data_IF_774837366990
#
_entry.id   IF_774837366990
#
_cell.length_a   1.000
_cell.length_b   1.000
_cell.length_c   1.000
_cell.angle_alpha   90.00
_cell.angle_beta   90.00
_cell.angle_gamma   90.00
#
_symmetry.space_group_name_H-M   'P 1'
#
loop_
_entity.id
_entity.type
_entity.pdbx_description
1 polymer ?
#
# COMPACT_ATOMS: atom_id res chain seq x y z
N UNK A 1 -7.54 29.45 -22.22
CA UNK A 1 -6.42 29.54 -21.63
C UNK A 1 -6.08 28.29 -20.53
N UNK A 2 -5.76 27.19 -20.73
CA UNK A 2 -5.54 26.55 -20.20
C UNK A 2 -4.24 26.79 -19.31
N UNK A 3 -4.29 26.87 -17.77
CA UNK A 3 -3.45 26.93 -16.78
C UNK A 3 -2.35 25.61 -16.61
N UNK A 4 -1.15 25.20 -17.12
CA UNK A 4 -0.50 24.28 -17.28
C UNK A 4 0.12 24.23 -15.69
N UNK A 5 -0.04 23.58 -15.12
CA UNK A 5 0.15 23.13 -13.42
C UNK A 5 1.72 22.63 -13.85
N UNK A 6 2.72 23.03 -13.71
CA UNK A 6 4.07 22.81 -13.82
C UNK A 6 3.96 21.58 -12.26
N UNK A 7 3.73 20.28 -12.26
CA UNK A 7 3.67 19.46 -11.58
C UNK A 7 5.46 19.53 -11.72
N UNK A 8 5.86 20.46 -10.35
CA UNK A 8 6.91 19.96 -9.47
C UNK A 8 7.19 18.38 -9.80
N UNK A 9 8.38 17.86 -9.78
CA UNK A 9 9.22 16.76 -10.30
C UNK A 9 8.95 16.17 -8.49
N UNK A 10 7.66 15.33 -7.97
CA UNK A 10 7.73 15.14 -6.54
C UNK A 10 8.74 14.17 -6.38
N UNK A 11 9.64 14.62 -5.21
CA UNK A 11 10.51 13.41 -4.91
C UNK A 11 9.89 12.24 -4.92
N UNK A 12 10.10 10.68 -5.57
CA UNK A 12 9.73 9.53 -5.12
C UNK A 12 9.37 8.97 -4.15
N UNK A 13 8.21 8.08 -3.49
CA UNK A 13 8.16 7.68 -2.84
C UNK A 13 8.79 6.56 -2.27
N UNK A 14 10.09 6.15 -1.26
CA UNK A 14 10.71 4.82 -1.57
C UNK A 14 10.01 4.18 -0.73
N UNK A 15 8.92 3.62 -1.90
CA UNK A 15 8.00 2.04 -1.90
C UNK A 15 8.20 1.44 -2.67
N UNK A 16 8.43 -0.16 -2.75
CA UNK A 16 8.27 -1.26 -3.77
C UNK A 16 6.69 -1.62 -3.32
N UNK A 17 6.38 -2.46 -4.00
CA UNK A 17 5.29 -2.68 -3.99
C UNK A 17 5.01 -4.47 -4.36
N UNK A 18 4.64 -4.92 -4.01
CA UNK A 18 4.58 -6.33 -4.67
C UNK A 18 3.03 -6.97 -4.69
N UNK A 19 2.44 -7.26 -5.75
CA UNK A 19 1.02 -8.00 -6.18
C UNK A 19 1.06 -9.88 -5.81
N UNK A 20 1.12 -10.55 -5.55
CA UNK A 20 1.31 -11.90 -5.34
C UNK A 20 -0.30 -12.55 -5.26
N UNK A 21 -0.26 -13.09 -6.94
CA UNK A 21 -1.63 -13.88 -7.16
C UNK A 21 -2.88 -13.13 -7.11
N UNK A 22 -2.47 -11.62 -7.49
CA UNK A 22 -3.88 -10.71 -7.39
C UNK A 22 -4.71 -11.48 -8.63
N UNK A 23 -5.67 -11.49 -8.73
CA UNK A 23 -6.74 -12.31 -9.74
C UNK A 23 -7.31 -11.07 -10.61
N UNK A 24 -8.06 -10.53 -10.23
CA UNK A 24 -8.48 -9.43 -10.99
C UNK A 24 -7.29 -8.05 -11.82
N UNK A 25 -7.81 -8.40 -12.90
CA UNK A 25 -6.78 -7.44 -13.60
C UNK A 25 -7.44 -6.10 -13.70
N UNK A 26 -8.76 -5.62 -12.68
CA UNK A 26 -9.12 -4.23 -12.89
C UNK A 26 -8.30 -4.00 -11.28
N UNK A 27 -8.30 -4.87 -10.00
CA UNK A 27 -7.63 -4.42 -9.32
C UNK A 27 -6.53 -4.22 -9.48
N UNK A 28 -5.50 -4.79 -10.27
CA UNK A 28 -4.28 -4.56 -11.09
C UNK A 28 -3.19 -3.25 -11.61
N UNK A 29 -4.96 -2.80 -12.46
CA UNK A 29 -5.01 -1.81 -13.00
C UNK A 29 -5.45 -0.48 -12.11
N UNK A 30 -5.84 -0.39 -11.37
CA UNK A 30 -5.80 0.25 -9.93
C UNK A 30 -4.82 0.67 -9.36
N UNK A 31 -4.48 -0.41 -8.95
CA UNK A 31 -2.57 -0.37 -8.49
C UNK A 31 -1.94 0.03 -9.26
N UNK A 32 -1.73 0.44 -10.36
CA UNK A 32 -1.09 1.27 -11.34
C UNK A 32 -1.63 2.55 -10.99
N UNK A 33 -2.86 2.77 -11.46
CA UNK A 33 -3.05 4.31 -11.02
C UNK A 33 -2.85 4.82 -9.94
N UNK A 34 -2.94 4.09 -8.88
CA UNK A 34 -2.39 4.62 -7.30
C UNK A 34 -1.25 4.49 -7.08
N UNK A 35 -0.39 3.83 -7.68
CA UNK A 35 1.08 3.54 -7.46
C UNK A 35 1.87 5.01 -8.55
N UNK A 36 0.86 5.45 -9.38
CA UNK A 36 1.28 6.69 -10.30
C UNK A 36 1.17 7.91 -9.10
N UNK A 37 -0.09 8.18 -8.54
CA UNK A 37 -0.56 9.05 -7.89
C UNK A 37 0.18 9.76 -6.74
N UNK A 38 1.36 8.16 -5.95
CA UNK A 38 1.78 8.73 -4.47
C UNK A 38 3.51 8.62 -5.40
N UNK A 39 3.75 8.13 -6.72
CA UNK A 39 4.87 8.44 -6.99
C UNK A 39 5.83 7.28 -6.59
N UNK A 40 5.33 5.97 -6.16
CA UNK A 40 6.05 4.94 -6.01
C UNK A 40 7.43 4.48 -6.58
N UNK A 41 8.46 3.64 -6.58
CA UNK A 41 9.37 3.47 -7.27
C UNK A 41 9.33 2.16 -8.17
N UNK A 42 8.65 1.44 -7.78
CA UNK A 42 8.77 -0.15 -8.27
C UNK A 42 7.68 -1.09 -7.98
N UNK A 43 6.52 -1.53 -9.03
CA UNK A 43 5.52 -2.27 -9.00
C UNK A 43 6.05 -3.63 -9.56
N UNK A 44 6.00 -4.62 -8.57
CA UNK A 44 6.52 -6.06 -8.66
C UNK A 44 5.19 -6.67 -8.77
N UNK A 45 5.12 -7.61 -10.26
CA UNK A 45 3.77 -8.67 -10.30
C UNK A 45 4.04 -10.30 -10.48
N UNK A 46 3.71 -10.96 -9.27
CA UNK A 46 4.42 -12.07 -8.99
C UNK A 46 2.89 -13.25 -9.60
N UNK A 47 3.24 -13.98 -9.27
CA UNK A 47 2.75 -15.65 -9.67
C UNK A 47 1.93 -15.39 -10.52
N UNK A 48 0.52 -15.48 -10.65
CA UNK A 48 -0.72 -15.50 -11.77
C UNK A 48 -0.89 -13.76 -11.89
N UNK A 49 -0.58 -13.00 -11.04
CA UNK A 49 -1.40 -11.79 -11.52
C UNK A 49 -0.97 -11.07 -12.56
N UNK A 50 -2.14 -10.86 -13.01
CA UNK A 50 -1.54 -10.20 -14.48
C UNK A 50 -1.07 -8.50 -15.14
N UNK A 51 -0.11 -8.67 -16.11
CA UNK A 51 0.64 -7.66 -16.60
C UNK A 51 0.22 -6.76 -18.05
N UNK A 52 0.43 -5.47 -17.96
CA UNK A 52 0.47 -5.32 -19.35
C UNK A 52 1.58 -5.85 -20.46
N UNK A 53 0.86 -5.55 -21.68
CA UNK A 53 -0.03 -5.14 -21.96
C UNK A 53 -1.84 -6.37 -21.82
N UNK A 54 -2.04 -5.32 -21.15
CA UNK A 54 -3.85 -5.94 -20.90
C UNK A 54 -4.89 -5.07 -20.89
N UNK A 55 -6.07 -4.98 -21.72
CA UNK A 55 -6.88 -4.43 -21.97
C UNK A 55 -7.99 -3.92 -20.93
N UNK A 56 -7.72 -4.92 -19.93
CA UNK A 56 -8.62 -5.06 -19.04
C UNK A 56 -7.52 -4.06 -17.78
N UNK A 57 -6.32 -4.30 -17.25
CA UNK A 57 -5.67 -3.12 -16.90
C UNK A 57 -5.70 -1.85 -17.32
N UNK A 58 -5.27 -1.87 -17.96
CA UNK A 58 -5.39 -0.18 -19.14
C UNK A 58 -7.20 0.31 -18.92
N UNK A 59 -8.15 -0.32 -18.73
CA UNK A 59 -9.16 0.44 -18.40
C UNK A 59 -9.27 1.07 -17.29
N UNK A 60 -8.72 0.46 -16.00
CA UNK A 60 -8.43 1.20 -14.98
C UNK A 60 -7.28 1.87 -14.46
N UNK A 61 -6.19 1.24 -15.09
CA UNK A 61 -5.18 2.39 -14.58
C UNK A 61 -4.94 3.66 -15.35
N UNK A 62 -5.68 3.45 -16.83
CA UNK A 62 -5.87 5.11 -17.36
C UNK A 62 -4.22 5.32 -17.96
N UNK A 63 -3.66 4.21 -18.31
CA UNK A 63 -2.16 5.19 -18.78
C UNK A 63 -1.01 5.00 -18.16
N UNK A 64 -1.61 4.71 -16.47
CA UNK A 64 -0.50 4.69 -15.32
C UNK A 64 0.67 3.46 -15.48
N UNK A 65 -0.01 2.48 -15.85
CA UNK A 65 0.69 1.47 -16.56
C UNK A 65 2.01 1.66 -17.78
N UNK A 66 1.80 3.05 -18.09
CA UNK A 66 3.15 3.28 -18.94
C UNK A 66 3.93 4.22 -18.88
N UNK A 67 4.15 4.93 -17.27
CA UNK A 67 4.72 5.84 -16.45
C UNK A 67 4.97 4.91 -15.09
N UNK A 68 4.45 4.40 -14.45
CA UNK A 68 4.78 3.46 -13.64
C UNK A 68 6.06 2.75 -13.97
N UNK A 69 7.64 2.53 -12.88
CA UNK A 69 8.44 1.32 -13.02
C UNK A 69 7.50 0.16 -12.67
N UNK A 70 7.37 -1.05 -13.61
CA UNK A 70 7.15 -2.78 -12.97
C UNK A 70 7.96 -3.26 -13.74
N UNK A 71 8.13 -4.65 -13.14
CA UNK A 71 8.55 -5.70 -14.00
C UNK A 71 7.22 -7.06 -13.36
N UNK A 72 7.72 -8.02 -13.62
CA UNK A 72 7.32 -9.58 -13.54
C UNK A 72 8.21 -10.17 -12.81
N UNK A 73 7.61 -10.69 -11.82
CA UNK A 73 8.51 -11.44 -10.41
C UNK A 73 8.62 -13.16 -10.83
N UNK A 74 8.96 -13.68 -11.40
CA UNK A 74 8.53 -14.95 -10.95
C UNK A 74 8.92 -16.17 -10.01
N UNK A 75 10.01 -15.40 -8.88
CA UNK A 75 10.10 -15.49 -7.25
C UNK A 75 9.97 -14.51 -6.61
N UNK A 76 8.45 -14.08 -5.67
CA UNK A 76 8.51 -12.98 -5.30
C UNK A 76 9.58 -13.58 -3.64
N UNK A 77 9.64 -14.41 -3.31
CA UNK A 77 10.81 -15.01 -1.94
C UNK A 77 12.19 -14.36 -2.46
N UNK A 78 12.88 -14.28 -3.89
CA UNK A 78 14.02 -14.10 -4.26
C UNK A 78 13.98 -12.45 -4.39
N UNK A 79 13.02 -11.77 -4.50
CA UNK A 79 12.70 -9.89 -5.33
C UNK A 79 12.62 -9.95 -3.68
N UNK A 80 11.60 -10.51 -2.37
CA UNK A 80 11.32 -9.58 -1.03
C UNK A 80 13.19 -9.82 -0.48
N UNK A 81 13.79 -10.88 -0.51
CA UNK A 81 15.21 -11.24 0.35
C UNK A 81 16.39 -9.85 -0.85
N UNK A 82 15.98 -10.01 -1.75
CA UNK A 82 17.09 -8.47 -2.54
C UNK A 82 16.93 -7.49 -2.28
N UNK A 83 15.24 -7.30 -2.02
CA UNK A 83 14.89 -5.76 -1.22
C UNK A 83 15.54 -5.75 0.02
N UNK A 84 15.26 -6.49 1.18
CA UNK A 84 15.96 -6.24 2.42
C UNK A 84 17.17 -6.49 2.12
N UNK A 85 18.23 -6.94 1.36
CA UNK A 85 19.46 -6.79 1.01
C UNK A 85 19.73 -5.14 0.55
N UNK A 86 18.84 -4.36 -0.15
CA UNK A 86 19.07 -3.26 -0.19
C UNK A 86 18.56 -2.16 0.97
N UNK A 87 17.90 -3.02 2.04
CA UNK A 87 17.41 -1.97 3.36
C UNK A 87 16.40 -1.80 3.40
N UNK A 88 15.19 -2.12 2.76
CA UNK A 88 13.71 -2.00 2.77
C UNK A 88 12.93 -2.84 3.82
N UNK A 89 12.75 -2.33 4.35
CA UNK A 89 11.38 -3.01 5.57
C UNK A 89 10.33 -3.48 4.75
N UNK A 90 10.32 -4.83 4.69
CA UNK A 90 9.38 -5.73 4.28
C UNK A 90 7.97 -5.63 5.24
N UNK A 91 7.32 -5.43 4.32
CA UNK A 91 6.01 -5.40 5.38
C UNK A 91 4.59 -6.07 4.47
N UNK A 92 4.16 -7.12 5.14
CA UNK A 92 2.81 -7.58 4.41
C UNK A 92 1.57 -7.01 4.73
N UNK A 93 0.85 -6.57 3.99
CA UNK A 93 -0.36 -5.67 4.44
C UNK A 93 -1.40 -7.03 4.20
N UNK A 94 -1.82 -7.55 5.56
CA UNK A 94 -2.79 -8.81 6.05
C UNK A 94 -3.61 -9.00 7.39
N UNK A 95 -4.15 -9.18 7.53
CA UNK A 95 -4.89 -9.58 8.71
C UNK A 95 -4.56 -10.74 9.64
N UNK A 96 -3.29 -10.52 10.20
CA UNK A 96 -2.68 -11.34 11.16
C UNK A 96 -2.47 -11.03 12.62
N UNK A 97 -2.41 -12.17 13.69
CA UNK A 97 -2.74 -12.07 14.87
C UNK A 97 -1.59 -11.09 15.12
N UNK A 98 -0.43 -11.13 14.99
CA UNK A 98 0.66 -9.86 15.20
C UNK A 98 0.27 -8.45 14.43
N UNK A 99 -1.05 -8.29 13.30
CA UNK A 99 -0.66 -7.36 12.58
C UNK A 99 -1.25 -5.90 13.62
N UNK A 100 -0.13 -5.12 13.16
CA UNK A 100 -0.25 -3.87 13.60
C UNK A 100 -1.39 -2.73 13.25
N UNK A 101 -1.98 -2.24 13.56
CA UNK A 101 -3.02 -1.20 13.37
C UNK A 101 -2.19 0.32 11.96
N UNK A 102 -2.11 0.07 10.86
CA UNK A 102 -2.13 0.86 10.01
C UNK A 102 -1.57 2.10 10.79
N UNK A 103 -2.53 3.21 11.03
CA UNK A 103 -2.09 4.26 11.66
C UNK A 103 -1.22 4.45 12.96
N UNK A 104 -0.82 3.10 13.75
CA UNK A 104 -0.13 3.40 14.80
C UNK A 104 1.27 2.77 13.77
N UNK A 105 1.35 2.23 12.88
CA UNK A 105 2.28 1.57 12.24
C UNK A 105 3.31 2.93 12.08
N UNK A 106 5.18 2.66 12.17
CA UNK A 106 5.88 3.58 12.01
C UNK A 106 6.94 3.06 11.26
N UNK A 107 6.71 3.20 9.70
CA UNK A 107 7.78 3.30 8.99
C UNK A 107 9.06 3.45 8.80
N UNK A 108 10.06 2.52 8.77
CA UNK A 108 11.09 2.50 8.50
C UNK A 108 11.52 2.63 6.58
N UNK A 109 11.43 3.66 6.14
CA UNK A 109 11.97 4.19 4.55
C UNK A 109 13.20 3.32 4.41
N UNK A 110 12.90 3.02 3.53
CA UNK A 110 12.42 2.64 1.88
C UNK A 110 11.25 1.35 2.45
N UNK A 111 10.18 1.16 1.98
CA UNK A 111 9.01 -0.01 2.20
C UNK A 111 8.87 -0.60 1.07
N UNK A 112 8.85 -2.17 1.24
CA UNK A 112 8.51 -2.94 0.42
C UNK A 112 6.96 -3.47 1.08
N UNK A 113 6.05 -3.18 0.54
CA UNK A 113 4.57 -3.55 1.01
C UNK A 113 4.02 -4.68 0.03
N UNK A 114 3.62 -5.90 0.39
CA UNK A 114 3.43 -7.20 -0.29
C UNK A 114 1.84 -7.07 0.39
N UNK A 115 1.12 -7.31 -1.28
CA UNK A 115 -0.35 -7.75 -1.47
C UNK A 115 -0.35 -9.12 -2.06
N UNK A 116 -0.80 -10.19 -0.64
CA UNK A 116 -1.72 -11.43 -1.64
C UNK A 116 -2.78 -11.38 -2.42
N UNK A 117 -3.33 -12.94 -2.20
CA UNK A 117 -4.63 -12.82 -3.15
C UNK A 117 -5.89 -12.48 -2.32
N UNK A 118 -6.73 -12.42 -3.05
CA UNK A 118 -8.09 -11.62 -2.40
C UNK A 118 -8.54 -12.63 -1.20
N UNK A 119 -8.42 -14.08 -1.82
CA UNK A 119 -9.30 -15.12 -1.49
C UNK A 119 -8.50 -15.62 -0.45
N UNK A 120 -7.04 -16.07 -0.84
CA UNK A 120 -6.32 -16.85 -0.41
C UNK A 120 -5.39 -16.09 0.98
N UNK A 121 -5.31 -14.87 0.28
CA UNK A 121 -4.44 -14.27 1.35
C UNK A 121 -2.76 -13.96 1.12
N UNK A 122 -1.94 -13.82 1.93
CA UNK A 122 -0.72 -14.35 1.63
C UNK A 122 -0.11 -15.36 1.84
N UNK A 123 0.84 -15.71 1.07
CA UNK A 123 1.17 -17.49 1.39
C UNK A 123 1.91 -17.28 2.72
N UNK A 124 1.94 -18.16 3.60
CA UNK A 124 2.49 -18.39 5.51
C UNK A 124 4.74 -18.51 4.63
N UNK A 125 4.67 -18.61 3.60
CA UNK A 125 6.31 -18.65 2.63
C UNK A 125 6.68 -17.17 2.94
N UNK A 126 5.78 -15.95 1.98
CA UNK A 126 6.02 -14.97 1.85
C UNK A 126 5.76 -14.13 3.74
N UNK A 127 4.72 -14.38 3.61
CA UNK A 127 4.56 -13.48 5.73
C UNK A 127 5.79 -13.53 6.35
N UNK A 128 6.18 -15.31 6.29
CA UNK A 128 7.89 -15.61 7.19
C UNK A 128 8.68 -14.35 7.07
N UNK A 129 8.58 -13.78 5.35
CA UNK A 129 9.79 -13.03 5.12
C UNK A 129 9.55 -11.62 5.66
N UNK A 130 8.15 -11.32 5.73
CA UNK A 130 7.90 -10.09 6.42
C UNK A 130 8.13 -9.63 7.40
N UNK A 131 8.99 -8.90 8.42
CA UNK A 131 9.11 -8.58 9.73
C UNK A 131 8.07 -7.99 10.38
N UNK A 132 7.26 -6.94 9.42
CA UNK A 132 6.48 -6.08 9.76
C UNK A 132 4.66 -6.80 9.24
N UNK A 133 3.83 -6.73 9.55
CA UNK A 133 2.64 -7.10 9.52
C UNK A 133 1.77 -5.94 9.61
N UNK A 134 0.97 -5.34 8.77
CA UNK A 134 -0.13 -3.87 9.23
C UNK A 134 -1.44 -4.30 8.43
N UNK A 135 -2.62 -4.31 9.31
CA UNK A 135 -3.77 -4.19 9.01
C UNK A 135 -4.48 -2.72 8.89
N UNK A 136 -4.90 -2.95 8.05
CA UNK A 136 -6.39 -1.49 7.99
C UNK A 136 -7.74 -1.64 9.35
N UNK A 137 -8.03 -0.92 9.94
CA UNK A 137 -8.90 -1.21 11.15
C UNK A 137 -10.40 -1.40 10.49
N UNK A 138 -10.76 -2.21 10.77
CA UNK A 138 -12.17 -2.15 10.27
C UNK A 138 -13.07 -2.00 11.83
N UNK A 139 -14.07 -0.79 11.15
CA UNK A 139 -14.84 -0.95 12.12
C UNK A 139 -16.47 -1.86 12.25
N UNK A 140 -16.66 -1.97 10.67
CA UNK A 140 -18.10 -2.62 10.53
C UNK A 140 -17.95 -3.92 10.62
N UNK A 141 -19.26 -4.86 9.77
CA UNK A 141 -19.49 -6.26 10.02
C UNK A 141 -18.45 -6.83 9.26
N UNK A 142 -18.08 -6.28 8.04
CA UNK A 142 -16.92 -6.57 7.02
C UNK A 142 -15.03 -6.76 7.42
N UNK A 143 -14.71 -8.01 7.09
CA UNK A 143 -13.34 -7.80 7.83
C UNK A 143 -12.25 -7.49 6.92
N UNK A 144 -12.51 -7.53 5.63
CA UNK A 144 -11.60 -7.11 4.46
C UNK A 144 -12.19 -5.71 3.60
N UNK A 145 -11.34 -5.06 2.95
CA UNK A 145 -11.56 -4.08 1.88
C UNK A 145 -11.48 -5.24 0.77
N UNK A 146 -11.86 -4.63 -0.26
CA UNK A 146 -11.00 -5.13 -1.62
C UNK A 146 -9.44 -4.22 -1.66
N UNK A 147 -8.78 -5.84 -2.47
CA UNK A 147 -7.30 -5.20 -2.34
C UNK A 147 -6.80 -4.02 -3.29
N UNK A 148 -7.41 -3.44 -4.01
CA UNK A 148 -7.09 -2.00 -4.50
C UNK A 148 -7.49 -0.97 -3.91
N UNK A 149 -8.49 -0.83 -2.63
CA UNK A 149 -9.08 -0.13 -2.24
C UNK A 149 -8.18 -0.22 -0.74
N UNK A 150 -7.69 -1.51 -0.64
CA UNK A 150 -6.55 -1.57 0.67
C UNK A 150 -5.30 -0.87 0.58
N UNK A 151 -4.68 -1.34 -1.03
CA UNK A 151 -3.87 -0.80 -1.61
C UNK A 151 -3.76 0.68 -1.30
N UNK A 152 -5.14 1.72 -2.13
CA UNK A 152 -5.33 3.27 -1.84
C UNK A 152 -5.21 3.50 -0.14
N UNK A 153 -5.58 3.17 0.88
CA UNK A 153 -5.24 3.46 1.92
C UNK A 153 -4.19 3.32 2.54
N UNK A 154 -3.16 2.42 2.57
CA UNK A 154 -2.15 2.10 2.63
C UNK A 154 -0.91 2.64 1.92
N UNK A 155 -1.31 3.15 0.56
CA UNK A 155 -0.20 3.94 -0.09
C UNK A 155 -0.34 5.66 0.61
N UNK A 156 -1.83 5.71 0.25
CA UNK A 156 -1.92 7.29 0.74
C UNK A 156 -1.39 7.90 2.27
N UNK A 157 -1.62 6.82 3.30
CA UNK A 157 -0.91 6.68 4.49
C UNK A 157 0.61 7.23 4.84
N UNK A 158 0.77 6.17 3.70
CA UNK A 158 2.85 5.74 3.80
C UNK A 158 3.13 7.43 3.36
N UNK A 159 2.38 7.99 2.33
CA UNK A 159 2.80 9.43 1.69
C UNK A 159 2.75 10.30 2.73
N UNK A 160 1.30 10.20 3.54
CA UNK A 160 1.20 11.36 4.91
C UNK A 160 2.50 10.90 5.32
N UNK A 161 2.84 10.09 6.39
CA UNK A 161 3.70 10.13 7.09
C UNK A 161 5.00 10.03 6.58
N UNK A 162 5.46 10.17 5.10
CA UNK A 162 6.58 10.63 4.93
C UNK A 162 7.03 11.77 4.64
N UNK A 163 5.67 12.07 3.89
CA UNK A 163 5.92 13.72 3.97
C UNK A 163 5.64 14.65 4.92
N UNK A 164 4.86 14.37 5.70
CA UNK A 164 4.62 15.02 6.81
C UNK A 164 4.72 14.22 8.18
N UNK A 165 6.03 14.10 8.68
CA UNK A 165 6.14 13.21 10.01
C UNK A 165 5.92 13.93 10.98
N UNK A 166 4.64 13.49 11.59
CA UNK A 166 4.30 13.86 12.94
C UNK A 166 5.43 14.10 13.93
N UNK A 167 5.76 15.10 14.09
CA UNK A 167 7.14 15.60 15.13
C UNK A 167 6.32 15.00 16.71
N UNK A 168 7.40 14.09 16.74
CA UNK A 168 6.40 13.10 18.32
C UNK A 168 6.32 14.72 19.01
N UNK A 169 5.49 14.75 20.03
CA UNK A 169 4.83 15.56 20.62
C UNK A 169 5.63 15.57 21.76
N UNK A 170 6.38 16.63 22.49
CA UNK A 170 7.37 16.55 23.16
C UNK A 170 6.77 16.19 24.48
N UNK A 171 7.29 15.46 25.42
CA UNK A 171 6.84 15.38 26.54
C UNK A 171 6.42 16.20 27.16
N UNK A 172 4.80 16.25 27.39
CA UNK A 172 4.19 16.80 28.14
C UNK A 172 3.28 18.23 27.26
N UNK A 173 3.03 18.19 26.21
CA UNK A 173 1.55 18.37 25.53
C UNK A 173 0.63 18.01 25.86
N UNK A 174 -0.24 18.80 26.08
CA UNK A 174 -2.01 18.28 26.27
C UNK A 174 -2.15 17.30 25.48
N UNK A 175 -2.91 16.03 25.37
CA UNK A 175 -3.60 15.35 24.30
C UNK A 175 -5.29 15.78 24.97
N UNK A 176 -5.45 16.86 23.54
CA UNK A 176 -6.99 17.10 23.50
C UNK A 176 -7.58 15.76 23.07
N UNK A 177 -8.32 15.27 24.31
CA UNK A 177 -9.39 13.97 24.12
C UNK A 177 -10.58 14.80 23.77
N UNK A 178 -10.92 14.43 22.62
CA UNK A 178 -12.26 14.96 22.29
C UNK A 178 -13.32 14.82 23.26
N UNK A 179 -13.86 15.71 24.13
CA UNK A 179 -14.80 15.52 25.07
C UNK A 179 -16.24 14.71 24.12
N UNK A 180 -16.93 13.65 24.29
CA UNK A 180 -17.45 13.01 23.98
C UNK A 180 -19.00 13.39 24.17
N UNK A 181 -19.67 14.68 23.62
CA UNK A 181 -20.87 15.19 23.88
C UNK A 181 -21.50 15.32 21.93
N UNK A 182 -22.01 14.37 21.63
CA UNK A 182 -22.38 13.72 20.54
C UNK A 182 -23.65 13.77 20.62
N UNK A 183 -24.54 13.98 20.21
CA UNK A 183 -26.05 13.72 20.66
C UNK A 183 -26.41 12.17 20.23
N UNK A 184 -27.18 11.59 20.95
CA UNK A 184 -27.21 10.05 20.86
C UNK A 184 -28.84 9.77 19.82
N UNK A 185 -28.06 9.20 19.03
CA UNK A 185 -29.11 9.30 18.11
C UNK A 185 -30.27 8.29 18.26
N UNK A 186 -31.66 8.64 18.54
CA UNK A 186 -32.75 7.81 18.76
C UNK A 186 -33.27 6.74 17.74
N UNK A 187 -33.62 5.68 17.99
CA UNK A 187 -33.68 4.37 17.10
C UNK A 187 -34.63 5.06 15.74
#
# INVERSE_FOLDING_TARGET
MSKSVTHERLAELPVALILDNVRSLYNVGAFFRTADAVCIETLYLSGYTGSPPNKEITKTALGAETTVAWERTPDPVATLQTLRGRGYELVAVETTESAIDLFKWQPCFPVCLLFGNEVEGTSPALLDLCETHVQIPMLGRKRSLNVATAGGVVLYELLRKYRYPVERAKPGSPVLVPTGDGPARSR
#
